data_IF_532559599601
#
_entry.id   IF_532559599601
#
_cell.length_a   1.000
_cell.length_b   1.000
_cell.length_c   1.000
_cell.angle_alpha   90.00
_cell.angle_beta   90.00
_cell.angle_gamma   90.00
#
_symmetry.space_group_name_H-M   'P 1'
#
loop_
_entity.id
_entity.type
_entity.pdbx_description
1 polymer ?
#
# COMPACT_ATOMS: atom_id res chain seq x y z
N UNK A 1 6.06 4.32 -11.91
CA UNK A 1 5.95 3.28 -10.47
C UNK A 1 7.20 3.24 -10.42
N UNK A 2 8.34 3.56 -9.32
CA UNK A 2 9.73 2.51 -8.94
C UNK A 2 9.37 2.45 -7.59
N UNK A 3 10.02 0.78 -7.77
CA UNK A 3 10.52 -0.04 -6.69
C UNK A 3 11.66 0.08 -5.92
N UNK A 4 12.01 0.09 -4.75
CA UNK A 4 13.08 -0.52 -4.18
C UNK A 4 13.20 -1.33 -2.97
N UNK A 5 14.24 -1.95 -2.68
CA UNK A 5 14.25 -2.46 -1.04
C UNK A 5 14.71 -1.56 0.06
N UNK A 6 15.34 -0.81 -0.66
CA UNK A 6 15.73 0.22 0.89
C UNK A 6 14.22 0.74 1.42
N UNK A 7 14.61 0.87 2.67
CA UNK A 7 13.90 1.41 3.96
C UNK A 7 13.69 3.16 3.55
N UNK A 8 12.60 3.96 3.40
CA UNK A 8 12.28 5.33 2.70
C UNK A 8 11.57 5.62 3.96
N UNK A 9 11.72 7.41 3.97
CA UNK A 9 10.71 7.66 4.51
C UNK A 9 10.76 9.29 3.86
N UNK A 10 9.43 9.72 4.68
CA UNK A 10 9.36 11.47 4.31
C UNK A 10 9.98 12.49 5.73
N UNK A 11 9.49 13.78 5.44
CA UNK A 11 10.25 14.47 6.53
C UNK A 11 9.17 14.68 7.99
N UNK A 12 9.43 14.35 9.31
CA UNK A 12 7.91 13.77 10.59
C UNK A 12 7.57 12.82 9.82
N UNK A 13 8.26 12.09 9.07
CA UNK A 13 7.08 10.39 9.38
C UNK A 13 8.94 8.90 9.80
N UNK A 14 9.10 8.04 10.67
CA UNK A 14 9.68 6.82 11.15
C UNK A 14 10.40 6.53 9.57
N UNK A 15 8.43 6.28 9.03
CA UNK A 15 8.72 5.36 7.61
C UNK A 15 7.93 5.86 6.75
N UNK A 16 7.74 5.16 5.65
CA UNK A 16 6.63 5.13 4.54
C UNK A 16 7.25 3.44 3.62
N UNK A 17 5.30 3.16 3.18
CA UNK A 17 5.49 1.79 2.41
C UNK A 17 5.85 2.66 0.86
N UNK A 18 5.62 4.07 0.90
CA UNK A 18 5.22 4.27 -0.50
C UNK A 18 5.21 5.71 -0.46
N UNK A 19 5.45 6.42 -1.36
CA UNK A 19 4.81 7.96 -1.77
C UNK A 19 4.39 7.97 -3.40
N UNK A 20 3.37 9.04 -3.53
CA UNK A 20 2.60 8.76 -4.64
C UNK A 20 2.18 10.21 -4.74
N UNK A 21 2.70 10.95 -6.44
CA UNK A 21 2.55 12.10 -6.59
C UNK A 21 1.43 11.87 -7.86
N UNK A 22 0.44 12.99 -8.79
CA UNK A 22 -0.59 12.63 -9.60
C UNK A 22 1.39 12.21 -10.49
N UNK A 23 0.58 10.67 -11.44
CA UNK A 23 1.66 11.03 -12.60
C UNK A 23 2.51 9.71 -12.20
N UNK A 24 3.08 9.52 -11.08
CA UNK A 24 3.86 8.38 -10.61
C UNK A 24 3.99 8.08 -9.31
N UNK A 25 5.08 7.44 -8.77
CA UNK A 25 4.77 6.96 -7.22
C UNK A 25 6.23 5.95 -7.46
N UNK A 26 6.60 5.67 -5.77
CA UNK A 26 7.60 4.75 -5.30
C UNK A 26 7.48 4.44 -4.47
N UNK A 27 7.49 2.40 -4.23
CA UNK A 27 7.11 2.02 -2.95
C UNK A 27 8.47 1.30 -2.63
N UNK A 28 8.84 0.80 -1.03
CA UNK A 28 9.20 0.45 -0.67
C UNK A 28 8.60 -0.88 -0.22
N UNK A 29 9.97 -2.41 -0.52
CA UNK A 29 9.14 -3.13 0.01
C UNK A 29 10.22 -3.79 1.37
N UNK A 30 10.81 -2.88 2.29
CA UNK A 30 11.91 -3.10 3.04
C UNK A 30 10.44 -3.54 4.52
N UNK A 31 9.86 -2.53 4.74
CA UNK A 31 8.69 -2.52 5.67
C UNK A 31 7.64 -3.13 5.64
N UNK A 32 7.41 -3.95 4.40
CA UNK A 32 6.24 -4.80 4.14
C UNK A 32 6.68 -6.10 4.40
N UNK A 33 7.62 -6.50 3.84
CA UNK A 33 8.12 -7.83 4.47
C UNK A 33 8.05 -8.29 6.40
N UNK A 34 7.54 -8.94 7.07
CA UNK A 34 7.24 -9.23 8.05
C UNK A 34 8.36 -9.66 8.30
N UNK A 35 9.80 -10.65 8.19
CA UNK A 35 11.00 -10.34 8.49
C UNK A 35 11.83 -9.22 8.71
N UNK A 36 11.73 -7.94 8.32
CA UNK A 36 11.82 -6.83 8.48
C UNK A 36 11.57 -6.45 9.60
N UNK A 37 10.80 -7.27 10.81
CA UNK A 37 10.58 -6.39 11.77
C UNK A 37 10.43 -7.72 12.53
N UNK A 38 12.19 -8.55 12.77
CA UNK A 38 12.17 -9.54 13.47
C UNK A 38 12.16 -9.88 14.64
N UNK A 39 12.52 -8.07 15.44
CA UNK A 39 12.33 -7.93 16.83
C UNK A 39 11.06 -7.48 17.36
N UNK A 40 9.97 -7.63 16.89
CA UNK A 40 8.82 -7.56 16.55
C UNK A 40 7.56 -8.34 16.41
N UNK A 41 7.66 -9.10 17.75
CA UNK A 41 7.53 -10.44 17.78
C UNK A 41 5.26 -10.56 16.73
N UNK A 42 4.79 -9.13 17.66
CA UNK A 42 3.50 -9.14 16.44
C UNK A 42 2.94 -9.38 15.18
N UNK A 43 4.43 -8.83 14.51
CA UNK A 43 4.70 -8.57 13.67
C UNK A 43 5.03 -9.80 12.39
N UNK A 44 6.22 -10.08 13.04
CA UNK A 44 7.20 -10.74 12.97
C UNK A 44 6.59 -12.49 12.64
N UNK A 45 5.29 -12.54 13.51
CA UNK A 45 4.89 -14.06 13.19
C UNK A 45 3.70 -14.12 11.69
N UNK A 46 3.64 -13.09 11.18
CA UNK A 46 2.98 -13.27 9.95
C UNK A 46 4.27 -13.25 8.72
N UNK A 47 5.42 -13.33 9.18
CA UNK A 47 6.47 -14.26 8.30
C UNK A 47 6.49 -15.22 7.53
N UNK A 48 5.55 -16.22 8.99
CA UNK A 48 5.34 -17.76 8.65
C UNK A 48 4.39 -17.64 7.30
N UNK A 49 3.51 -16.83 6.78
CA UNK A 49 2.81 -16.68 5.95
C UNK A 49 3.84 -16.52 3.99
N UNK A 50 5.01 -16.57 4.39
CA UNK A 50 5.71 -16.56 3.60
C UNK A 50 5.84 -15.53 1.95
N UNK A 51 6.30 -15.89 0.71
CA UNK A 51 6.22 -15.15 -0.18
C UNK A 51 4.62 -14.72 -0.74
N UNK A 52 3.41 -15.96 -0.24
CA UNK A 52 2.77 -15.35 -0.64
C UNK A 52 1.83 -14.40 0.14
N UNK A 53 2.22 -14.24 1.80
CA UNK A 53 2.15 -13.13 2.37
C UNK A 53 2.76 -11.82 2.11
N UNK A 54 3.73 -11.85 1.77
CA UNK A 54 4.61 -11.16 1.05
C UNK A 54 4.17 -10.33 -0.11
N UNK A 55 3.89 -10.86 -1.18
CA UNK A 55 3.66 -10.89 -2.40
C UNK A 55 1.91 -9.88 -1.95
N UNK A 56 0.96 -10.32 -1.07
CA UNK A 56 -0.10 -9.98 -1.10
C UNK A 56 0.00 -8.63 -0.64
N UNK A 57 0.47 -8.31 0.62
CA UNK A 57 0.74 -6.88 1.48
C UNK A 57 1.20 -5.82 0.32
N UNK A 58 2.63 -6.38 -0.49
CA UNK A 58 3.64 -5.97 -1.20
C UNK A 58 1.93 -4.90 -2.68
N UNK A 59 1.39 -5.78 -3.45
CA UNK A 59 0.41 -5.63 -3.79
C UNK A 59 -0.66 -4.63 -3.50
N UNK A 60 -1.02 -4.83 -2.26
CA UNK A 60 -1.66 -3.47 -1.25
C UNK A 60 -1.37 -2.42 -1.54
N UNK A 61 -0.04 -2.42 -1.38
CA UNK A 61 0.64 -0.56 -1.30
C UNK A 61 0.85 -0.27 -3.01
N UNK A 62 1.56 -1.48 -4.10
CA UNK A 62 1.55 -1.07 -5.04
C UNK A 62 0.33 -0.41 -5.68
N UNK A 63 -1.21 -0.95 -5.35
CA UNK A 63 -2.61 -0.40 -5.81
C UNK A 63 -2.99 0.78 -5.18
N UNK A 64 -2.52 1.16 -4.15
CA UNK A 64 -2.90 2.17 -3.18
C UNK A 64 -1.94 3.31 -3.90
N UNK A 65 -0.76 3.29 -3.88
CA UNK A 65 0.35 4.21 -4.82
C UNK A 65 -0.13 4.60 -6.22
N UNK A 66 -0.60 3.58 -6.84
CA UNK A 66 -1.29 4.15 -8.09
C UNK A 66 -2.07 4.33 -8.30
N UNK A 67 -3.16 4.23 -7.31
CA UNK A 67 -4.30 4.82 -7.08
C UNK A 67 -4.08 6.60 -6.76
N UNK A 68 -3.17 6.96 -5.79
CA UNK A 68 -2.95 7.80 -5.60
C UNK A 68 -2.32 8.69 -7.21
N UNK A 69 -1.43 7.88 -7.47
CA UNK A 69 -0.81 8.53 -9.06
C UNK A 69 -1.70 8.57 -10.27
N UNK A 70 -3.23 8.02 -10.20
CA UNK A 70 -4.48 7.93 -10.66
C UNK A 70 -5.31 9.07 -10.06
N UNK A 71 -4.70 9.96 -8.96
CA UNK A 71 -6.07 11.09 -8.40
C UNK A 71 -6.74 10.55 -7.92
N UNK A 72 -6.24 9.68 -7.22
CA UNK A 72 -7.21 8.94 -5.76
C UNK A 72 -6.91 10.06 -4.71
N UNK A 73 -7.64 9.80 -3.95
CA UNK A 73 -7.27 10.36 -2.08
C UNK A 73 -7.53 9.35 -1.51
N UNK A 74 -7.27 9.07 -0.47
CA UNK A 74 -7.36 7.83 0.95
C UNK A 74 -8.87 8.16 0.76
N UNK A 75 -9.31 6.38 1.32
CA UNK A 75 -10.70 6.23 1.49
C UNK A 75 -10.57 6.25 3.39
N UNK A 76 -11.96 6.14 3.40
CA UNK A 76 -12.13 5.72 5.02
C UNK A 76 -12.77 4.66 4.97
N UNK A 77 -13.07 3.66 4.16
CA UNK A 77 -13.07 2.31 4.09
C UNK A 77 -12.64 1.45 4.32
N UNK A 78 -12.66 0.54 5.59
CA UNK A 78 -11.53 -0.64 5.64
C UNK A 78 -11.41 -1.73 4.53
N UNK A 79 -12.57 -2.10 4.06
CA UNK A 79 -12.26 -2.75 2.27
C UNK A 79 -11.72 -2.12 1.27
N UNK A 80 -11.32 -0.76 1.27
CA UNK A 80 -11.11 -0.47 0.27
C UNK A 80 -8.75 -0.25 0.75
N UNK A 81 -8.33 -1.17 -0.82
CA UNK A 81 -6.76 -0.73 -0.80
C UNK A 81 -6.58 0.80 -0.42
N UNK A 82 -7.20 1.99 -1.06
CA UNK A 82 -6.99 2.83 -0.81
C UNK A 82 -7.09 3.72 1.00
N UNK A 83 -7.38 3.06 1.65
CA UNK A 83 -7.31 3.19 3.24
C UNK A 83 -5.82 3.44 3.40
N UNK A 84 -5.71 4.88 4.33
CA UNK A 84 -4.39 4.71 4.89
C UNK A 84 -3.77 3.73 5.54
N UNK A 85 -2.91 3.28 5.59
CA UNK A 85 -1.91 2.78 6.86
C UNK A 85 -0.59 2.92 7.35
N UNK A 86 -0.50 3.08 8.40
CA UNK A 86 0.71 4.09 9.26
C UNK A 86 1.35 2.78 9.82
N UNK A 87 0.82 1.50 9.74
CA UNK A 87 1.57 0.22 10.64
C UNK A 87 1.51 -1.03 9.50
N UNK A 88 2.43 -1.67 9.84
CA UNK A 88 1.94 -2.97 8.73
C UNK A 88 0.81 -3.93 9.57
N UNK A 89 0.65 -3.79 10.30
CA UNK A 89 -0.77 -4.33 10.98
C UNK A 89 -1.96 -3.89 10.21
N UNK A 90 -2.03 -2.28 10.33
CA UNK A 90 -3.02 -1.73 9.54
C UNK A 90 -3.03 -2.26 7.77
N UNK A 91 -1.74 -2.18 7.47
CA UNK A 91 -1.65 -2.78 6.29
C UNK A 91 -2.25 -4.23 5.73
N UNK A 92 -1.88 -5.40 6.63
CA UNK A 92 -2.27 -6.56 6.53
C UNK A 92 -3.72 -6.54 6.82
N UNK A 93 -3.94 -6.16 7.63
CA UNK A 93 -5.51 -5.92 8.23
C UNK A 93 -6.54 -4.98 6.91
N UNK A 94 -5.81 -4.20 6.34
CA UNK A 94 -7.26 -3.87 5.18
C UNK A 94 -7.48 -4.88 4.01
N UNK A 95 -8.68 -4.01 3.09
CA UNK A 95 -8.71 -5.36 2.11
C UNK A 95 -8.00 -4.87 0.78
N UNK A 96 -7.74 -5.41 -0.21
CA UNK A 96 -6.99 -5.85 -1.42
C UNK A 96 -7.26 -4.93 -2.34
N UNK A 97 -8.81 -4.88 -2.43
CA UNK A 97 -9.26 -4.00 -3.70
C UNK A 97 -9.37 -2.48 -3.76
N UNK A 98 -9.93 -1.70 -4.54
CA UNK A 98 -10.62 -0.54 -4.66
C UNK A 98 -12.43 -1.06 -4.09
N UNK A 99 -13.09 -0.43 -3.43
CA UNK A 99 -14.61 -0.49 -3.42
C UNK A 99 -14.76 0.18 -4.34
N UNK A 100 -16.19 0.11 -4.57
CA UNK A 100 -16.90 0.60 -5.43
C UNK A 100 -17.10 2.02 -5.69
N UNK A 101 -16.90 3.14 -5.09
CA UNK A 101 -16.72 4.37 -5.15
C UNK A 101 -15.16 4.55 -5.49
N UNK A 102 -14.05 4.17 -5.17
CA UNK A 102 -12.69 4.70 -5.18
C UNK A 102 -12.31 3.51 -6.60
N UNK A 103 -13.38 2.73 -7.42
CA UNK A 103 -13.06 2.05 -9.11
C UNK A 103 -13.60 3.33 -9.42
N UNK A 104 -15.12 3.39 -9.32
CA UNK A 104 -15.77 4.52 -10.43
C UNK A 104 -14.98 5.52 -10.89
N UNK A 105 -14.21 6.49 -9.49
CA UNK A 105 -13.41 7.58 -9.69
C UNK A 105 -11.61 7.66 -10.33
N UNK A 106 -11.85 5.96 -10.48
CA UNK A 106 -10.63 5.50 -11.32
C UNK A 106 -10.92 5.41 -12.93
N UNK A 107 -11.89 4.59 -12.70
CA UNK A 107 -12.67 4.55 -13.96
C UNK A 107 -12.49 6.41 -15.16
N UNK A 108 -13.53 6.88 -14.20
CA UNK A 108 -13.68 8.35 -14.55
C UNK A 108 -12.27 9.06 -15.20
N UNK A 109 -11.42 8.94 -14.00
CA UNK A 109 -10.28 9.80 -13.93
C UNK A 109 -9.28 8.96 -15.34
N UNK A 110 -9.40 8.03 -15.51
CA UNK A 110 -8.64 7.74 -17.01
C UNK A 110 -9.29 7.53 -18.10
N UNK A 111 -10.48 8.72 -17.84
CA UNK A 111 -11.07 8.52 -19.26
C UNK A 111 -11.83 7.25 -19.66
N UNK A 112 -11.84 6.37 -19.60
CA UNK A 112 -12.81 5.53 -19.49
C UNK A 112 -14.24 5.44 -20.23
N UNK A 113 -14.58 5.55 -21.54
CA UNK A 113 -15.91 4.98 -21.21
C UNK A 113 -16.62 4.02 -21.80
N UNK A 114 -17.50 3.14 -20.83
CA UNK A 114 -18.25 2.40 -21.14
C UNK A 114 -18.67 2.19 -22.11
#
# INVERSE_FOLDING_TARGET
>A
MIITCEDIYTHGTNYIFGLATTGGGLISSARIDPKFWDGVPEIFHYSKGGNEFFLKQFAKVLLHEAGHALSLDHCRDLGCVMRYSNSPLELYSKGGDFCSRCWNRLVANLGAKD
#
